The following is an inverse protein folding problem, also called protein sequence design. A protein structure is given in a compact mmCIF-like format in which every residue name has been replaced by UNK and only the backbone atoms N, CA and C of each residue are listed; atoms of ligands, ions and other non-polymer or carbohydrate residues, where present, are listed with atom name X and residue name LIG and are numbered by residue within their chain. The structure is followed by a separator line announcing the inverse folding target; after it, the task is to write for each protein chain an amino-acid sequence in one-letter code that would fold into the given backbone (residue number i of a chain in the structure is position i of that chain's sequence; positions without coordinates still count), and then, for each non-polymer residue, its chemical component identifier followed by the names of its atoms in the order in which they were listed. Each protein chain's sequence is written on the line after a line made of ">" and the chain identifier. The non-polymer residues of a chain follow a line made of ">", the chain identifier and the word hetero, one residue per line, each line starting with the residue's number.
data_IF_517144909393
#
_entry.id   IF_517144909393
#
_cell.length_a   1.000
_cell.length_b   1.000
_cell.length_c   1.000
_cell.angle_alpha   90.00
_cell.angle_beta   90.00
_cell.angle_gamma   90.00
#
_symmetry.space_group_name_H-M   'P 1'
#
loop_
_entity.id
_entity.type
_entity.pdbx_description
1 polymer ?
#
# COMPACT_ATOMS: atom_id res chain seq x y z
N UNK A 1 -20.70 18.72 4.28
CA UNK A 1 -19.08 18.44 5.47
C UNK A 1 -19.20 17.07 6.49
N UNK A 2 -19.96 16.21 5.92
CA UNK A 2 -20.43 14.80 6.43
C UNK A 2 -20.00 13.83 5.45
N UNK A 3 -19.75 14.09 3.54
CA UNK A 3 -19.13 12.59 2.93
C UNK A 3 -17.52 13.11 2.81
N UNK A 4 -17.11 14.12 3.21
CA UNK A 4 -15.50 14.23 3.61
C UNK A 4 -14.93 13.80 4.90
N UNK A 5 -15.91 13.87 5.68
CA UNK A 5 -15.18 13.44 6.99
C UNK A 5 -15.18 12.08 6.93
N UNK A 6 -16.76 11.02 6.09
CA UNK A 6 -16.47 10.02 6.33
C UNK A 6 -15.31 8.83 5.16
N UNK A 7 -14.70 9.61 4.21
CA UNK A 7 -13.66 9.57 2.73
C UNK A 7 -12.66 9.45 3.86
N UNK A 8 -12.60 10.80 4.42
CA UNK A 8 -11.11 10.56 5.25
C UNK A 8 -10.92 9.42 6.52
N UNK A 9 -11.98 9.19 7.18
CA UNK A 9 -11.81 8.01 8.41
C UNK A 9 -12.21 6.60 7.62
N UNK A 10 -12.19 6.49 6.36
CA UNK A 10 -11.71 5.26 5.49
C UNK A 10 -10.77 5.21 4.93
N UNK A 11 -10.07 6.65 4.45
CA UNK A 11 -8.37 6.31 4.02
C UNK A 11 -7.67 6.02 5.54
N UNK A 12 -7.75 6.69 6.29
CA UNK A 12 -6.56 6.42 7.52
C UNK A 12 -6.34 5.35 8.28
N UNK A 13 -7.41 4.38 8.21
CA UNK A 13 -6.48 2.85 8.48
C UNK A 13 -5.51 2.38 7.49
N UNK A 14 -5.74 2.31 5.98
CA UNK A 14 -4.70 1.72 5.13
C UNK A 14 -3.63 2.96 5.53
N UNK A 15 -3.62 4.03 5.07
CA UNK A 15 -2.47 5.10 5.38
C UNK A 15 -1.62 5.14 6.66
N UNK A 16 -2.36 4.85 7.62
CA UNK A 16 -1.55 4.66 9.33
C UNK A 16 -0.42 3.02 9.09
N UNK A 17 -1.64 1.74 8.12
CA UNK A 17 -0.64 0.73 8.21
C UNK A 17 0.50 0.77 7.43
N UNK A 18 0.44 1.37 6.43
CA UNK A 18 1.70 1.89 5.29
C UNK A 18 2.61 3.01 5.69
N UNK A 19 2.16 3.55 6.43
CA UNK A 19 3.14 5.07 7.03
C UNK A 19 3.79 3.97 7.70
N UNK A 20 3.19 3.03 8.78
CA UNK A 20 4.07 2.40 10.32
C UNK A 20 4.80 1.75 9.24
N UNK A 21 4.47 0.29 8.31
CA UNK A 21 5.37 -0.07 7.56
C UNK A 21 6.54 0.10 6.81
N UNK A 22 6.17 1.47 5.77
CA UNK A 22 7.23 1.51 5.03
C UNK A 22 8.09 2.59 6.15
N UNK A 23 7.97 3.40 7.26
CA UNK A 23 8.99 3.34 8.14
C UNK A 23 9.57 2.27 8.88
N UNK A 24 9.57 1.16 8.75
CA UNK A 24 10.01 0.03 9.48
C UNK A 24 10.98 -0.29 8.44
N UNK A 25 10.70 -0.19 7.48
CA UNK A 25 11.34 -0.73 5.72
C UNK A 25 12.70 0.36 5.94
N UNK A 26 12.47 1.59 5.90
CA UNK A 26 13.11 2.54 5.68
C UNK A 26 14.27 2.67 7.08
N UNK A 27 14.10 2.35 8.28
CA UNK A 27 14.61 1.95 9.29
C UNK A 27 15.69 0.94 9.09
N UNK A 28 15.02 -0.38 8.60
CA UNK A 28 15.86 -1.58 8.23
C UNK A 28 16.94 -1.02 7.12
N UNK A 29 16.23 -0.72 6.19
CA UNK A 29 17.52 0.27 5.07
C UNK A 29 18.58 0.94 5.55
N UNK A 30 18.08 2.02 6.77
CA UNK A 30 19.28 2.78 6.97
C UNK A 30 20.15 1.61 7.87
N UNK A 31 19.99 0.84 8.74
CA UNK A 31 20.69 -0.19 9.04
C UNK A 31 21.59 -0.73 8.38
N UNK A 32 20.85 -1.36 7.35
CA UNK A 32 21.63 -1.49 5.74
C UNK A 32 22.85 -1.04 5.49
N UNK A 33 22.65 0.18 5.15
CA UNK A 33 23.42 1.53 4.94
C UNK A 33 24.25 2.06 5.40
N UNK A 34 24.44 1.88 6.99
CA UNK A 34 24.79 2.31 7.68
C UNK A 34 26.66 2.19 7.46
N UNK A 35 27.31 3.50 7.37
CA UNK A 35 28.52 3.35 6.60
C UNK A 35 28.76 3.31 5.16
N UNK A 36 27.95 3.64 4.63
CA UNK A 36 27.84 3.54 2.98
C UNK A 36 27.79 5.30 2.36
N UNK A 37 27.20 5.76 3.30
CA UNK A 37 27.54 7.74 2.75
C UNK A 37 25.79 7.81 2.21
N UNK A 38 25.14 6.92 2.04
CA UNK A 38 23.92 6.99 1.48
C UNK A 38 22.78 7.98 2.50
N UNK A 39 22.38 8.67 2.44
CA UNK A 39 21.36 9.83 2.59
C UNK A 39 20.28 8.70 2.76
N UNK A 40 19.61 8.30 4.49
CA UNK A 40 18.00 7.99 4.33
C UNK A 40 17.11 8.29 3.93
N UNK A 41 15.93 8.16 3.48
CA UNK A 41 14.94 8.87 3.07
C UNK A 41 14.03 9.32 4.29
N UNK A 42 13.69 10.43 3.72
CA UNK A 42 12.96 11.56 4.30
C UNK A 42 11.48 10.89 5.17
N UNK A 43 11.41 11.05 6.57
CA UNK A 43 10.03 11.11 6.64
C UNK A 43 8.73 11.49 5.93
N UNK A 44 9.33 12.50 5.43
CA UNK A 44 8.30 13.35 4.64
C UNK A 44 8.30 12.51 3.26
N UNK A 45 8.70 12.40 2.75
CA UNK A 45 8.95 11.31 1.55
C UNK A 45 7.72 9.82 1.85
N UNK A 46 8.36 9.53 2.94
CA UNK A 46 7.39 8.09 3.18
C UNK A 46 6.55 8.54 3.81
N UNK A 47 6.03 9.36 4.44
CA UNK A 47 4.12 10.38 4.74
C UNK A 47 3.43 10.39 3.28
N UNK A 48 4.17 10.97 1.88
CA UNK A 48 3.39 11.01 0.72
C UNK A 48 3.35 9.68 0.46
N UNK A 49 4.30 9.11 0.17
CA UNK A 49 4.03 7.30 -0.10
C UNK A 49 3.02 6.61 0.41
N UNK A 50 2.91 6.47 1.82
CA UNK A 50 1.68 6.38 2.76
C UNK A 50 0.48 6.33 1.96
N UNK A 51 0.70 8.13 1.81
CA UNK A 51 -0.97 8.88 1.67
C UNK A 51 -1.15 8.10 0.04
N UNK A 52 -0.78 8.20 -0.62
CA UNK A 52 -0.72 7.55 -2.16
C UNK A 52 -1.27 6.04 -1.84
N UNK A 53 -0.47 5.55 -1.45
CA UNK A 53 -0.95 3.71 -1.15
C UNK A 53 -2.19 3.62 -0.67
N UNK A 54 -2.45 4.32 0.71
CA UNK A 54 -3.88 4.65 1.19
C UNK A 54 -5.10 4.99 0.17
N UNK A 55 -4.53 6.16 -0.99
CA UNK A 55 -5.63 6.74 -1.93
C UNK A 55 -5.90 5.40 -2.78
N UNK A 56 -4.78 4.65 -3.55
CA UNK A 56 -4.67 3.45 -4.50
C UNK A 56 -5.82 2.50 -3.67
N UNK A 57 -5.72 2.19 -2.22
CA UNK A 57 -6.57 1.21 -1.68
C UNK A 57 -7.84 1.89 -1.46
N UNK A 58 -7.98 2.88 -1.36
CA UNK A 58 -9.44 3.34 -1.38
C UNK A 58 -9.96 3.40 -2.60
N UNK A 59 -9.16 4.00 -3.99
CA UNK A 59 -9.38 3.82 -5.17
C UNK A 59 -10.03 2.58 -5.63
N UNK A 60 -9.05 1.48 -5.47
CA UNK A 60 -9.37 0.41 -5.73
C UNK A 60 -10.81 -0.34 -5.34
N UNK A 61 -11.06 -0.26 -3.78
CA UNK A 61 -12.22 -0.13 -2.89
C UNK A 61 -13.40 0.20 -3.60
N UNK A 62 -13.80 0.90 -4.20
CA UNK A 62 -14.68 1.85 -5.09
C UNK A 62 -15.08 0.90 -6.20
N UNK A 63 -13.81 0.47 -7.02
CA UNK A 63 -14.16 -0.64 -8.18
C UNK A 63 -15.10 -1.79 -7.74
N UNK A 64 -15.92 -2.18 -8.57
CA UNK A 64 -17.18 -2.82 -8.14
C UNK A 64 -16.84 -4.45 -8.73
N UNK A 65 -15.51 -4.68 -9.37
CA UNK A 65 -14.78 -6.02 -9.63
C UNK A 65 -13.88 -5.99 -8.22
N UNK A 66 -14.01 -5.40 -7.01
CA UNK A 66 -12.90 -5.96 -6.04
C UNK A 66 -13.71 -6.91 -5.58
N UNK A 67 -14.45 -7.21 -5.09
CA UNK A 67 -15.34 -8.30 -4.58
C UNK A 67 -16.33 -9.66 -5.31
N UNK A 68 -15.22 -9.65 -6.18
CA UNK A 68 -15.52 -11.05 -7.56
C UNK A 68 -15.59 -11.95 -6.98
N UNK A 69 -14.99 -12.70 -5.57
CA UNK A 69 -14.88 -13.89 -5.25
C UNK A 69 -15.56 -14.30 -3.92
N UNK A 70 -16.93 -13.83 -3.96
CA UNK A 70 -17.48 -14.07 -2.57
C UNK A 70 -18.04 -15.30 -1.83
N UNK A 71 -18.10 -16.17 -2.89
CA UNK A 71 -18.24 -17.95 -2.59
C UNK A 71 -17.17 -18.48 -2.74
N UNK A 72 -16.08 -18.25 -2.77
CA UNK A 72 -14.35 -18.79 -3.21
C UNK A 72 -13.62 -18.40 -1.47
N UNK A 73 -13.16 -19.55 -1.32
CA UNK A 73 -11.87 -19.55 -0.20
C UNK A 73 -11.07 -17.99 0.18
N UNK A 74 -11.39 -17.47 1.36
CA UNK A 74 -10.64 -16.29 1.82
C UNK A 74 -9.87 -16.21 0.45
N UNK A 75 -8.57 -16.77 0.39
CA UNK A 75 -6.95 -16.67 -0.11
C UNK A 75 -7.11 -16.10 -1.77
N UNK A 76 -9.02 -16.40 -2.65
CA UNK A 76 -8.69 -15.45 -3.35
C UNK A 76 -9.55 -14.67 -3.65
N UNK A 77 -9.90 -14.15 -2.45
CA UNK A 77 -10.47 -12.15 -2.71
C UNK A 77 -8.72 -11.80 -2.07
N UNK A 78 -8.40 -11.98 -1.11
CA UNK A 78 -6.81 -11.90 -0.96
C UNK A 78 -5.94 -11.57 -1.86
N UNK A 79 -5.49 -12.43 -2.82
CA UNK A 79 -4.82 -12.50 -4.13
C UNK A 79 -5.01 -11.35 -4.89
N UNK A 80 -6.75 -11.56 -5.47
CA UNK A 80 -7.50 -10.76 -6.31
C UNK A 80 -7.16 -9.09 -5.94
N UNK A 81 -7.68 -8.78 -4.23
CA UNK A 81 -7.55 -7.24 -4.01
C UNK A 81 -5.91 -7.10 -4.36
N UNK A 82 -4.75 -7.50 -3.27
CA UNK A 82 -3.23 -7.91 -4.00
C UNK A 82 -3.11 -6.98 -5.22
N UNK A 83 -3.15 -8.00 -5.90
CA UNK A 83 -3.18 -7.50 -7.66
C UNK A 83 -3.23 -6.73 -8.46
N UNK A 84 -5.02 -6.23 -7.84
CA UNK A 84 -5.44 -4.74 -7.96
C UNK A 84 -4.78 -3.82 -7.35
N UNK A 85 -4.32 -3.78 -5.79
CA UNK A 85 -4.19 -2.94 -5.34
C UNK A 85 -2.18 -2.48 -5.49
N UNK A 86 -1.83 -3.42 -6.09
CA UNK A 86 -0.25 -3.32 -6.66
C UNK A 86 -0.32 -2.59 -7.95
N UNK A 87 -1.04 -2.88 -8.93
CA UNK A 87 -1.48 -2.59 -10.21
C UNK A 87 -1.24 -1.24 -9.98
N UNK A 88 -2.76 -0.57 -9.07
CA UNK A 88 -3.25 0.37 -9.21
C UNK A 88 -2.16 1.42 -8.19
N UNK A 89 -1.39 1.05 -7.04
CA UNK A 89 -0.25 1.52 -7.12
C UNK A 89 0.72 2.63 -7.83
N UNK A 90 1.07 0.79 -8.49
CA UNK A 90 2.26 0.94 -10.10
C UNK A 90 1.46 2.21 -10.68
N UNK A 91 0.22 2.04 -11.28
CA UNK A 91 -0.17 3.31 -12.23
C UNK A 91 -0.16 4.69 -11.51
N UNK A 92 -0.48 4.74 -10.29
CA UNK A 92 -0.56 6.06 -9.80
C UNK A 92 1.04 6.98 -9.75
N UNK A 93 1.71 6.08 -9.58
CA UNK A 93 3.18 5.88 -9.28
C UNK A 93 3.85 6.49 -10.48
N UNK A 94 3.55 5.83 -11.25
CA UNK A 94 3.97 5.78 -12.78
C UNK A 94 3.50 7.34 -13.41
N UNK A 95 2.42 7.62 -13.29
CA UNK A 95 1.95 9.02 -13.47
C UNK A 95 2.10 9.77 -12.82
N UNK A 96 2.26 10.00 -11.40
CA UNK A 96 2.63 11.20 -10.59
C UNK A 96 4.46 11.54 -11.12
N UNK A 97 5.66 10.59 -11.23
CA UNK A 97 6.45 10.60 -12.14
C UNK A 97 6.42 10.88 -13.03
N UNK A 98 5.43 10.47 -14.20
CA UNK A 98 5.49 11.20 -15.58
C UNK A 98 5.33 12.72 -15.89
N UNK A 99 3.85 13.08 -15.00
CA UNK A 99 4.09 14.44 -14.30
C UNK A 99 5.17 15.63 -14.03
N UNK A 100 5.83 15.14 -13.11
CA UNK A 100 6.94 15.30 -12.91
C UNK A 100 8.06 15.67 -14.03
N UNK A 101 8.14 14.69 -14.94
CA UNK A 101 9.09 14.73 -15.90
C UNK A 101 8.34 15.85 -17.16
N UNK A 102 7.16 15.31 -17.48
CA UNK A 102 6.60 16.45 -17.99
C UNK A 102 6.75 17.87 -17.89
N UNK A 103 6.62 17.90 -16.73
CA UNK A 103 7.17 19.92 -16.47
C UNK A 103 8.56 20.13 -16.65
N UNK A 104 9.28 19.19 -16.14
CA UNK A 104 10.64 19.44 -16.65
C UNK A 104 10.97 19.33 -18.23
N UNK A 105 10.41 18.48 -18.68
CA UNK A 105 10.94 18.69 -20.16
C UNK A 105 10.19 19.16 -21.39
N UNK A 106 8.71 19.77 -20.46
CA UNK A 106 7.72 20.56 -21.47
C UNK A 106 7.15 19.62 -22.95
N UNK A 107 7.20 18.33 -22.84
CA UNK A 107 6.78 17.34 -23.75
C UNK A 107 6.34 16.26 -23.50
N UNK A 108 5.10 15.58 -23.34
CA UNK A 108 4.84 14.06 -22.55
C UNK A 108 5.19 13.04 -23.15
N UNK A 109 5.98 12.93 -24.52
CA UNK A 109 6.99 11.95 -25.12
C UNK A 109 8.03 12.10 -24.55
N UNK A 110 8.68 13.07 -24.59
CA UNK A 110 10.17 13.43 -23.45
C UNK A 110 10.05 12.92 -22.85
N UNK A 111 9.31 13.33 -21.70
CA UNK A 111 9.30 12.90 -20.43
C UNK A 111 8.80 11.77 -19.96
N UNK A 112 8.38 11.11 -20.51
CA UNK A 112 7.98 9.28 -20.76
C UNK A 112 9.59 8.85 -21.40
N UNK A 113 10.04 9.42 -22.03
CA UNK A 113 11.35 8.85 -22.49
C UNK A 113 12.48 8.75 -21.88
N UNK A 114 12.47 10.35 -21.44
CA UNK A 114 13.65 10.57 -19.59
C UNK A 114 12.73 9.37 -18.73
N UNK A 115 11.46 9.14 -17.95
CA UNK A 115 11.16 8.75 -16.73
C UNK A 115 12.04 6.87 -17.26
N UNK A 116 11.62 6.51 -18.67
CA UNK A 116 11.83 4.47 -18.68
C UNK A 116 13.40 4.97 -18.43
N UNK A 117 14.40 5.83 -19.24
CA UNK A 117 15.53 6.33 -19.34
C UNK A 117 16.34 6.04 -17.83
N UNK A 118 15.72 6.54 -17.20
CA UNK A 118 16.48 6.76 -15.83
C UNK A 118 15.82 5.35 -14.74
N UNK A 119 14.79 4.67 -15.47
CA UNK A 119 14.70 3.54 -14.16
C UNK A 119 15.87 2.48 -14.02
N UNK A 120 16.00 2.70 -12.88
CA UNK A 120 16.88 1.22 -12.61
C UNK A 120 16.17 0.44 -11.83
N UNK A 121 16.40 -0.82 -12.83
CA UNK A 121 15.33 -2.15 -12.92
C UNK A 121 15.85 -2.87 -11.79
N UNK A 122 16.66 -3.12 -10.97
CA UNK A 122 16.83 -4.01 -9.82
C UNK A 122 16.25 -3.17 -8.77
N UNK A 123 16.44 -1.91 -8.59
CA UNK A 123 15.57 -0.68 -7.59
C UNK A 123 13.95 -1.52 -7.72
N UNK A 124 14.10 -0.77 -8.88
CA UNK A 124 12.35 -0.73 -9.39
C UNK A 124 11.67 -2.05 -8.80
N UNK A 125 12.08 -3.49 -9.09
CA UNK A 125 11.50 -4.63 -9.04
C UNK A 125 11.36 -5.09 -7.13
N UNK A 126 13.27 -4.11 -6.49
CA UNK A 126 13.42 -4.57 -5.20
C UNK A 126 11.95 -3.66 -4.31
N UNK A 127 11.53 -2.40 -4.61
CA UNK A 127 10.17 -2.07 -4.65
C UNK A 127 8.96 -2.67 -4.80
N UNK A 128 9.05 -3.02 -5.70
CA UNK A 128 7.49 -4.23 -6.11
C UNK A 128 7.22 -5.35 -5.44
N UNK A 129 8.79 -5.65 -5.08
CA UNK A 129 8.25 -7.02 -4.31
C UNK A 129 8.32 -6.68 -2.67
N UNK A 130 8.48 -5.26 -2.40
CA UNK A 130 8.23 -5.08 -0.53
C UNK A 130 7.01 -4.82 -0.71
N UNK A 131 6.02 -3.54 -1.69
CA UNK A 131 5.50 -3.79 -1.52
C UNK A 131 3.83 -4.68 -1.84
N UNK A 132 4.43 -5.64 -2.88
CA UNK A 132 3.67 -6.98 -2.72
C UNK A 132 3.50 -7.61 -1.30
N UNK A 133 4.61 -7.82 -0.42
CA UNK A 133 4.37 -8.15 0.70
C UNK A 133 3.59 -7.51 1.61
N UNK A 134 3.88 -6.39 1.45
CA UNK A 134 3.18 -5.43 2.64
C UNK A 134 1.46 -5.01 2.10
N UNK A 135 1.18 -4.81 0.75
CA UNK A 135 0.00 -5.22 -0.05
C UNK A 135 -0.98 -6.03 0.94
N UNK A 136 -0.03 -7.64 0.65
CA UNK A 136 -0.59 -8.95 0.77
C UNK A 136 -1.00 -9.25 2.32
N UNK A 137 0.02 -9.18 2.85
CA UNK A 137 -0.39 -8.45 4.55
C UNK A 137 -1.67 -7.67 5.20
N UNK A 138 -1.50 -6.64 4.35
CA UNK A 138 -2.63 -5.58 4.72
C UNK A 138 -4.37 -6.50 4.20
N UNK A 139 -4.17 -7.08 2.82
CA UNK A 139 -5.28 -7.43 2.55
C UNK A 139 -5.62 -8.58 3.60
N UNK A 140 -4.77 -9.21 3.86
CA UNK A 140 -5.05 -10.73 4.62
C UNK A 140 -5.50 -10.28 5.94
N UNK A 141 -5.05 -9.22 6.70
CA UNK A 141 -5.95 -8.82 7.99
C UNK A 141 -7.19 -7.96 7.39
N UNK A 142 -7.22 -7.09 6.51
CA UNK A 142 -8.23 -6.68 5.87
C UNK A 142 -9.75 -7.62 5.95
N UNK A 143 -9.25 -8.71 4.93
CA UNK A 143 -10.43 -9.78 4.94
C UNK A 143 -10.93 -10.61 5.87
N UNK A 144 -9.19 -11.10 6.69
CA UNK A 144 -9.78 -11.70 7.60
C UNK A 144 -11.12 -10.79 9.03
N UNK A 145 -10.54 -9.47 9.62
CA UNK A 145 -11.32 -8.56 9.73
C UNK A 145 -12.56 -8.46 9.34
N UNK A 146 -13.23 -8.79 8.13
CA UNK A 146 -14.21 -8.46 7.32
C UNK A 146 -15.12 -9.63 7.60
N UNK A 147 -14.44 -10.82 7.58
CA UNK A 147 -15.26 -11.90 7.50
C UNK A 147 -15.53 -12.30 9.21
N UNK A 148 -14.43 -12.14 10.19
CA UNK A 148 -14.57 -12.30 11.49
C UNK A 148 -15.85 -11.24 11.97
N UNK A 149 -15.81 -9.91 11.63
CA UNK A 149 -16.00 -9.19 12.60
C UNK A 149 -14.82 -8.23 13.50
N UNK A 150 -15.30 -7.32 12.86
CA UNK A 150 -13.98 -5.96 14.15
C UNK A 150 -14.41 -6.52 15.62
N UNK A 151 -15.23 -6.28 16.25
CA UNK A 151 -15.24 -6.42 17.19
C UNK A 151 -14.99 -8.04 18.07
N UNK A 152 -14.74 -8.99 17.32
CA UNK A 152 -14.67 -10.39 17.22
C UNK A 152 -13.06 -10.75 17.48
N UNK A 153 -12.65 -9.65 16.32
CA UNK A 153 -10.67 -10.11 15.93
C UNK A 153 -10.41 -8.79 17.40
N UNK A 154 -10.96 -7.54 17.57
CA UNK A 154 -10.46 -6.86 18.84
C UNK A 154 -10.97 -7.81 20.27
N UNK A 155 -11.67 -8.71 20.43
CA UNK A 155 -11.92 -9.57 21.84
C UNK A 155 -10.74 -10.70 21.71
N UNK A 156 -10.61 -11.20 20.49
CA UNK A 156 -9.65 -12.33 20.22
C UNK A 156 -7.81 -11.65 20.63
N UNK A 157 -7.79 -10.62 20.06
CA UNK A 157 -6.61 -10.13 20.29
C UNK A 157 -6.18 -9.11 21.83
N UNK A 158 -7.42 -8.68 22.14
CA UNK A 158 -7.26 -8.03 23.61
C UNK A 158 -7.75 -7.98 24.73
N UNK A 159 -8.86 -9.25 24.13
CA UNK A 159 -10.05 -9.92 25.73
C UNK A 159 -9.17 -11.55 26.05
N UNK A 160 -10.18 -11.34 27.53
CA UNK A 160 -9.60 -12.74 28.19
C UNK A 160 -10.31 -13.79 26.95
N UNK A 161 -8.70 -14.90 26.84
CA UNK A 161 -8.96 -16.03 25.72
C UNK A 161 -10.12 -16.83 26.70
N UNK A 162 -11.07 -17.24 26.01
CA UNK A 162 -11.69 -18.50 26.33
C UNK A 162 -11.07 -19.65 26.63
N UNK A 163 -11.72 -20.10 27.66
CA UNK A 163 -11.07 -21.40 28.58
C UNK A 163 -11.03 -22.84 27.11
N UNK A 164 -10.12 -23.51 26.85
CA UNK A 164 -10.21 -24.17 25.89
C UNK A 164 -11.55 -25.59 26.11
N UNK A 165 -12.04 -25.72 25.40
CA UNK A 165 -13.50 -26.77 25.44
C UNK A 165 -12.68 -27.99 25.49
N UNK A 166 -12.88 -28.53 26.61
CA UNK A 166 -12.04 -29.73 26.70
C UNK A 166 -13.27 -31.60 26.49
#
# INVERSE_FOLDING_TARGET
>A
MTKLKEEFFKLLPPTIYFFVALHIVAFIRVLMLKGTGIAPSSSISIAVASLILGKAVLIADMLPMINRFPNKPLIYNVAWKTVIYLLLSAVIHYLERLIDFWRQTGGFVAGNQKLLSEIIWPHFWAIQIILFVLIAAYCMVHELVRVIGKEKVLRIFFGPMPAPEV
#
